data_IF_476597793620
#
_entry.id   IF_476597793620
#
_cell.length_a   1.000
_cell.length_b   1.000
_cell.length_c   1.000
_cell.angle_alpha   90.00
_cell.angle_beta   90.00
_cell.angle_gamma   90.00
#
_symmetry.space_group_name_H-M   'P 1'
#
loop_
_entity.id
_entity.type
_entity.pdbx_description
1 polymer ?
#
# COMPACT_ATOMS: atom_id res chain seq x y z
N UNK A 1 1.71 -44.67 -46.76
CA UNK A 1 2.05 -43.66 -47.23
C UNK A 1 0.82 -42.84 -46.12
N UNK A 2 -0.19 -42.83 -46.31
CA UNK A 2 -1.28 -42.39 -45.63
C UNK A 2 -2.01 -42.79 -44.25
N UNK A 3 -1.41 -43.98 -43.80
CA UNK A 3 -2.14 -44.54 -42.51
C UNK A 3 -0.38 -44.35 -41.34
N UNK A 4 0.87 -43.86 -41.91
CA UNK A 4 1.64 -43.56 -40.78
C UNK A 4 1.69 -42.10 -41.21
N UNK A 5 1.09 -41.07 -41.61
CA UNK A 5 0.62 -39.92 -42.06
C UNK A 5 -0.35 -39.80 -40.90
N UNK A 6 -1.47 -40.37 -40.98
CA UNK A 6 -2.49 -40.36 -39.94
C UNK A 6 -2.61 -40.80 -38.46
N UNK A 7 -1.72 -41.92 -38.39
CA UNK A 7 -1.14 -42.03 -37.03
C UNK A 7 -0.09 -41.00 -36.10
N UNK A 8 0.62 -40.48 -37.08
CA UNK A 8 1.50 -39.16 -36.27
C UNK A 8 0.42 -38.28 -36.11
N UNK A 9 -0.65 -37.72 -37.32
CA UNK A 9 -1.40 -37.00 -36.06
C UNK A 9 -2.15 -37.03 -35.32
N UNK A 10 -2.57 -38.43 -34.59
CA UNK A 10 -3.21 -38.63 -34.02
C UNK A 10 -2.36 -38.73 -32.40
N UNK A 11 -1.13 -39.06 -32.86
CA UNK A 11 -0.25 -39.05 -31.62
C UNK A 11 -0.36 -37.07 -31.38
N UNK A 12 0.04 -36.47 -32.70
CA UNK A 12 0.31 -35.03 -32.02
C UNK A 12 -0.93 -34.37 -31.42
N UNK A 13 -2.27 -34.71 -32.17
CA UNK A 13 -3.19 -34.09 -31.39
C UNK A 13 -3.80 -34.95 -30.00
N UNK A 14 -3.31 -35.97 -29.75
CA UNK A 14 -3.42 -36.71 -27.97
C UNK A 14 -2.41 -36.40 -26.99
N UNK A 15 -1.22 -36.24 -27.77
CA UNK A 15 0.02 -35.16 -27.07
C UNK A 15 -0.48 -33.61 -26.83
N UNK A 16 -0.94 -33.15 -28.00
CA UNK A 16 -1.47 -31.73 -27.43
C UNK A 16 -2.96 -31.52 -26.63
N UNK A 17 -3.50 -32.30 -26.59
CA UNK A 17 -4.72 -32.84 -25.48
C UNK A 17 -4.46 -32.91 -23.85
N UNK A 18 -3.62 -33.42 -24.36
CA UNK A 18 -2.22 -34.37 -22.71
C UNK A 18 -1.70 -33.33 -22.15
N UNK A 19 -1.46 -31.94 -23.11
CA UNK A 19 -0.02 -31.23 -22.38
C UNK A 19 -1.34 -29.96 -21.89
N UNK A 20 -2.51 -29.79 -22.66
CA UNK A 20 -3.35 -28.66 -22.33
C UNK A 20 -4.36 -28.97 -20.80
N UNK A 21 -4.60 -30.40 -21.04
CA UNK A 21 -5.29 -31.39 -19.61
C UNK A 21 -4.32 -30.88 -18.31
N UNK A 22 -3.31 -31.13 -18.74
CA UNK A 22 -1.98 -31.61 -17.54
C UNK A 22 -1.87 -29.66 -17.20
N UNK A 23 -2.03 -28.97 -18.47
CA UNK A 23 -1.28 -27.74 -17.72
C UNK A 23 -2.23 -26.54 -17.09
N UNK A 24 -3.61 -27.52 -17.17
CA UNK A 24 -5.32 -26.59 -16.95
C UNK A 24 -4.94 -24.98 -16.89
N UNK A 25 -6.30 -24.28 -16.67
CA UNK A 25 -6.37 -22.96 -16.62
C UNK A 25 -5.56 -22.39 -14.85
N UNK A 26 -4.75 -22.47 -14.80
CA UNK A 26 -4.17 -22.11 -13.26
C UNK A 26 -4.69 -20.95 -12.79
N UNK A 27 -5.78 -20.48 -12.70
CA UNK A 27 -7.12 -19.72 -11.94
C UNK A 27 -6.72 -19.53 -10.64
N UNK A 28 -5.48 -19.62 -10.04
CA UNK A 28 -5.58 -19.02 -8.88
C UNK A 28 -4.29 -18.18 -9.00
N UNK A 29 -3.94 -17.51 -9.85
CA UNK A 29 -2.90 -16.36 -9.40
C UNK A 29 -3.26 -15.18 -10.34
N UNK A 30 -3.77 -14.50 -9.60
CA UNK A 30 -4.58 -12.62 -9.42
C UNK A 30 -3.42 -12.26 -8.62
N UNK A 31 -2.16 -11.52 -9.75
CA UNK A 31 -1.29 -11.12 -9.52
C UNK A 31 -0.55 -10.46 -8.27
N UNK A 32 -0.67 -11.47 -7.29
CA UNK A 32 0.61 -11.34 -5.75
C UNK A 32 1.03 -12.35 -4.88
N UNK A 33 1.15 -11.81 -3.56
CA UNK A 33 2.80 -12.83 -3.35
C UNK A 33 1.64 -14.38 -2.88
N UNK A 34 1.85 -15.33 -3.65
CA UNK A 34 1.40 -16.53 -3.48
C UNK A 34 1.74 -17.17 -2.70
N UNK A 35 1.01 -17.58 -1.37
CA UNK A 35 1.60 -18.36 -0.19
C UNK A 35 1.54 -19.59 -0.88
N UNK A 36 3.10 -20.41 -0.30
CA UNK A 36 3.54 -22.05 -0.46
C UNK A 36 2.03 -22.95 -1.00
N UNK A 37 2.22 -24.00 -1.74
CA UNK A 37 1.24 -25.17 -1.94
C UNK A 37 0.58 -25.57 -0.88
N UNK A 38 0.61 -25.00 0.28
CA UNK A 38 0.45 -25.86 1.81
C UNK A 38 -0.61 -24.18 1.83
N UNK A 39 -0.84 -23.43 1.25
CA UNK A 39 -1.65 -22.26 2.01
C UNK A 39 -2.93 -22.92 2.77
N UNK A 40 -3.61 -23.82 1.86
CA UNK A 40 -4.73 -23.97 2.40
C UNK A 40 -4.50 -24.91 3.41
N UNK A 41 -3.71 -25.66 3.93
CA UNK A 41 -3.73 -26.11 5.50
C UNK A 41 -3.71 -25.84 6.40
N UNK A 42 -3.38 -24.10 6.39
CA UNK A 42 -2.95 -23.20 7.63
C UNK A 42 -4.57 -22.70 7.84
N UNK A 43 -4.99 -22.82 9.08
CA UNK A 43 -6.18 -22.38 9.42
C UNK A 43 -6.07 -20.77 9.74
N UNK A 44 -6.80 -19.94 9.02
CA UNK A 44 -6.76 -18.51 9.50
C UNK A 44 -6.19 -17.94 10.75
N UNK A 45 -5.72 -17.48 11.22
CA UNK A 45 -4.91 -17.17 12.24
C UNK A 45 -5.80 -15.85 12.77
N UNK A 46 -6.58 -15.69 13.73
CA UNK A 46 -7.42 -14.87 14.20
C UNK A 46 -6.66 -13.67 14.57
N UNK A 47 -7.04 -12.87 14.01
CA UNK A 47 -5.66 -11.14 13.96
C UNK A 47 -7.12 -10.89 14.43
N UNK A 48 -7.02 -10.50 15.95
CA UNK A 48 -8.28 -9.56 17.22
C UNK A 48 -7.99 -8.10 15.99
N UNK A 49 -9.39 -7.62 16.40
CA UNK A 49 -9.57 -6.40 15.92
C UNK A 49 -8.41 -5.07 16.02
N UNK A 50 -8.26 -4.32 15.41
CA UNK A 50 -7.13 -3.16 15.71
C UNK A 50 -8.09 -2.21 16.92
N UNK A 51 -7.56 -1.56 17.74
CA UNK A 51 -7.80 -0.24 18.18
C UNK A 51 -8.60 0.57 18.10
N UNK A 52 -9.66 1.37 17.92
CA UNK A 52 -9.78 2.58 17.20
C UNK A 52 -9.12 3.40 17.02
N UNK A 53 -8.12 3.71 18.06
CA UNK A 53 -6.76 4.52 17.37
C UNK A 53 -5.79 3.93 18.05
N UNK A 54 -4.35 3.57 17.11
CA UNK A 54 -3.53 2.93 17.84
C UNK A 54 -2.55 3.75 18.15
N UNK A 55 -2.72 4.99 17.65
CA UNK A 55 -1.96 6.24 18.14
C UNK A 55 -2.43 6.93 19.49
N UNK A 56 -2.54 6.65 20.14
CA UNK A 56 -3.61 7.07 21.92
C UNK A 56 -2.65 8.12 22.71
N UNK A 57 -0.95 8.28 22.35
CA UNK A 57 -0.70 9.09 23.23
C UNK A 57 -0.68 10.70 21.91
N UNK A 58 -0.63 10.17 20.57
CA UNK A 58 -0.82 11.40 19.59
C UNK A 58 -2.43 11.73 19.24
N UNK A 59 -3.27 10.90 19.68
CA UNK A 59 -4.33 11.32 20.06
C UNK A 59 -4.83 12.63 20.72
N UNK A 60 -4.16 11.55 22.12
CA UNK A 60 -4.69 12.83 23.63
C UNK A 60 -3.91 14.32 23.68
N UNK A 61 -2.44 14.58 22.51
CA UNK A 61 -1.77 15.25 21.95
C UNK A 61 -3.03 16.62 21.03
N UNK A 62 -3.63 15.83 20.17
CA UNK A 62 -4.46 16.16 19.51
C UNK A 62 -5.87 16.98 20.44
N UNK A 63 -6.40 15.91 21.40
CA UNK A 63 -7.99 16.28 22.24
C UNK A 63 -7.26 17.33 22.52
N UNK A 64 -5.76 17.61 23.43
CA UNK A 64 -5.61 18.92 23.66
C UNK A 64 -5.28 20.12 23.76
N UNK A 65 -4.94 20.38 22.02
CA UNK A 65 -4.89 21.03 21.14
C UNK A 65 -6.19 21.46 20.76
N UNK A 66 -7.00 20.43 20.50
CA UNK A 66 -8.63 21.31 19.85
C UNK A 66 -9.49 22.03 21.21
N UNK A 67 -8.55 21.31 22.06
CA UNK A 67 -9.30 21.98 23.64
C UNK A 67 -10.43 21.04 23.64
N UNK A 68 -10.77 19.86 23.33
CA UNK A 68 -11.94 19.03 23.93
C UNK A 68 -11.37 18.59 25.40
N UNK A 69 -10.37 18.96 25.41
CA UNK A 69 -10.15 18.24 27.58
C UNK A 69 -9.80 19.56 28.36
N UNK A 70 -9.75 20.67 27.36
CA UNK A 70 -9.89 21.73 28.72
C UNK A 70 -10.89 21.98 29.44
N UNK A 71 -10.91 21.94 30.72
CA UNK A 71 -11.87 21.91 31.64
C UNK A 71 -12.25 20.79 32.32
N UNK A 72 -11.34 19.57 32.23
CA UNK A 72 -11.26 18.37 33.08
C UNK A 72 -10.75 18.14 33.98
N UNK A 73 -10.49 17.73 35.42
CA UNK A 73 -10.10 17.96 36.55
C UNK A 73 -8.49 16.71 36.35
N UNK A 74 -7.63 17.27 35.88
CA UNK A 74 -6.60 16.53 36.18
C UNK A 74 -5.89 15.99 37.49
N UNK A 75 -6.25 15.39 37.96
CA UNK A 75 -5.92 14.24 38.48
C UNK A 75 -4.55 13.40 38.72
N UNK A 76 -3.66 14.46 39.04
CA UNK A 76 -2.14 13.76 39.28
C UNK A 76 -0.96 14.35 38.31
N UNK A 77 -1.01 15.10 37.41
CA UNK A 77 -0.27 16.37 36.44
C UNK A 77 0.29 16.44 36.70
N UNK A 78 1.97 16.71 36.85
CA UNK A 78 2.97 17.50 37.47
C UNK A 78 2.88 18.62 36.56
N UNK A 79 2.70 20.18 36.72
CA UNK A 79 2.36 21.20 36.31
C UNK A 79 3.69 21.03 35.49
N UNK A 80 4.21 20.81 34.00
CA UNK A 80 5.00 20.85 33.23
C UNK A 80 5.69 22.33 33.20
N UNK A 81 6.81 21.68 34.42
CA UNK A 81 8.41 22.97 34.52
C UNK A 81 8.27 23.74 32.84
N UNK A 82 8.87 25.17 32.71
CA UNK A 82 8.77 25.40 31.64
C UNK A 82 9.74 25.15 31.02
N UNK A 83 9.71 24.73 29.94
CA UNK A 83 10.60 23.55 28.75
C UNK A 83 12.17 24.76 29.22
N UNK A 84 13.72 24.42 28.94
CA UNK A 84 14.36 25.04 28.14
C UNK A 84 14.13 25.88 27.04
N UNK A 85 14.35 26.55 26.76
CA UNK A 85 14.45 28.22 25.69
C UNK A 85 15.20 26.69 24.54
N UNK A 86 14.46 26.18 23.56
CA UNK A 86 15.22 25.53 22.78
C UNK A 86 15.86 26.71 21.79
N UNK A 87 17.28 26.71 21.12
CA UNK A 87 17.43 27.51 20.41
C UNK A 87 16.51 27.49 18.89
N UNK A 88 16.07 28.95 18.46
CA UNK A 88 15.27 28.88 17.42
C UNK A 88 16.35 27.95 16.14
N UNK A 89 15.40 27.15 15.47
CA UNK A 89 16.06 26.71 14.33
C UNK A 89 16.79 27.86 13.37
N UNK A 90 17.70 27.95 12.95
CA UNK A 90 17.93 29.01 11.08
C UNK A 90 17.82 28.06 10.77
N UNK A 91 16.54 28.99 10.15
CA UNK A 91 16.41 28.00 8.77
C UNK A 91 17.12 28.54 7.81
N UNK A 92 17.15 27.71 6.57
CA UNK A 92 18.25 27.77 5.33
C UNK A 92 17.72 28.96 4.59
N UNK A 93 18.37 29.69 3.90
CA UNK A 93 18.05 30.57 3.20
C UNK A 93 17.23 30.08 2.09
N UNK A 94 16.10 30.35 1.72
CA UNK A 94 14.95 30.48 0.62
C UNK A 94 15.78 30.16 -0.40
N UNK A 95 15.52 28.75 -0.98
CA UNK A 95 16.21 28.59 -2.24
C UNK A 95 15.63 29.78 -3.55
N UNK A 96 16.33 30.27 -3.98
CA UNK A 96 15.42 30.77 -5.66
C UNK A 96 15.25 29.88 -6.44
N UNK A 97 13.63 30.66 -6.61
CA UNK A 97 12.30 29.51 -7.24
C UNK A 97 13.47 29.13 -9.02
N UNK A 98 13.25 28.31 -9.46
CA UNK A 98 13.36 28.46 -10.66
C UNK A 98 12.63 29.41 -11.63
N UNK A 99 12.95 30.22 -12.57
CA UNK A 99 12.51 30.96 -13.11
C UNK A 99 11.71 30.02 -14.27
N UNK A 100 9.78 30.71 -13.97
CA UNK A 100 9.03 29.66 -14.47
C UNK A 100 8.86 30.05 -16.04
N UNK A 101 8.97 28.82 -16.76
CA UNK A 101 8.77 28.67 -18.41
C UNK A 101 8.10 30.10 -19.19
N UNK A 102 8.51 30.94 -19.89
CA UNK A 102 7.37 31.86 -20.78
C UNK A 102 6.39 30.83 -21.00
N UNK A 103 5.16 31.67 -20.95
CA UNK A 103 4.23 31.17 -21.59
C UNK A 103 4.31 31.28 -23.01
N UNK A 104 3.21 29.88 -23.94
CA UNK A 104 3.32 29.74 -24.99
C UNK A 104 2.25 30.99 -25.56
N UNK A 105 2.65 31.90 -26.88
CA UNK A 105 2.06 33.02 -26.96
C UNK A 105 0.64 32.11 -28.01
N UNK A 106 -0.48 32.98 -27.75
CA UNK A 106 -1.68 32.54 -27.88
C UNK A 106 -1.59 32.57 -29.56
N UNK A 107 -2.21 31.83 -30.40
CA UNK A 107 -3.07 31.85 -31.78
C UNK A 107 -3.46 32.96 -31.98
N UNK A 108 -3.10 33.95 -33.24
CA UNK A 108 -3.68 34.74 -33.63
C UNK A 108 -5.42 34.35 -34.33
N UNK A 109 -6.25 35.59 -33.82
CA UNK A 109 -7.82 35.09 -34.15
C UNK A 109 -8.04 35.79 -35.31
N UNK A 110 -9.02 34.97 -36.00
CA UNK A 110 -9.57 35.65 -37.38
C UNK A 110 -8.79 35.28 -38.47
#
# INVERSE_FOLDING_TARGET
MHRARRWGYLCMTGLGLAIVSLSGCQTWEGGQTLPSGRYLEHPPQYILPDPPFPLTRELADQEEKAGLLNGLPRDGAPTPAAAPAVPTPVMPAPIPAPAAPAAPAAPPGN
#
